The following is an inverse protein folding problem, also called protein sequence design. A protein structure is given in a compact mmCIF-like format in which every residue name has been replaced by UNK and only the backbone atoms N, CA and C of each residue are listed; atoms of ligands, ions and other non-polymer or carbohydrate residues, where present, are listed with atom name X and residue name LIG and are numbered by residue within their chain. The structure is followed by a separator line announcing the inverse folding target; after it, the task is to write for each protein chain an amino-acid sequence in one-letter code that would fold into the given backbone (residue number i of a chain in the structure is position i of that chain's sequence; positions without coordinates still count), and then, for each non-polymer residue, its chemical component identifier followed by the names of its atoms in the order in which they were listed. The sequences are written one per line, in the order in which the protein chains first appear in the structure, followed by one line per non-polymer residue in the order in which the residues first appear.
data_IF_203376177494
#
_entry.id   IF_203376177494
#
_cell.length_a   1.000
_cell.length_b   1.000
_cell.length_c   1.000
_cell.angle_alpha   90.00
_cell.angle_beta   90.00
_cell.angle_gamma   90.00
#
_symmetry.space_group_name_H-M   'P 1'
#
loop_
_entity.id
_entity.type
_entity.pdbx_description
1 polymer ?
#
# COMPACT_ATOMS: atom_id res chain seq x y z
N UNK A 1 -14.82 7.33 -14.34
CA UNK A 1 -13.81 5.94 -13.19
C UNK A 1 -13.15 6.77 -12.07
N UNK A 2 -13.37 6.41 -10.87
CA UNK A 2 -12.78 7.08 -10.16
C UNK A 2 -11.81 6.73 -9.74
N UNK A 3 -10.30 7.25 -9.62
CA UNK A 3 -9.32 7.12 -9.00
C UNK A 3 -9.10 7.42 -7.75
N UNK A 4 -8.37 6.63 -6.73
CA UNK A 4 -8.32 6.18 -5.31
C UNK A 4 -7.07 6.84 -4.87
N UNK A 5 -6.23 7.70 -4.74
CA UNK A 5 -5.47 8.57 -4.87
C UNK A 5 -4.73 7.76 -2.92
N UNK A 6 -3.69 7.01 -3.48
CA UNK A 6 -2.91 6.73 -2.63
C UNK A 6 -1.54 6.85 -2.89
N UNK A 7 -0.73 5.93 -1.54
CA UNK A 7 0.94 6.09 -1.81
C UNK A 7 1.52 4.71 -1.34
N UNK A 8 0.80 3.68 -2.73
CA UNK A 8 1.43 2.60 -2.69
C UNK A 8 2.40 2.26 -3.42
N UNK A 9 2.27 2.69 -4.62
CA UNK A 9 3.43 3.05 -5.68
C UNK A 9 4.53 3.85 -4.93
N UNK A 10 4.21 4.74 -4.46
CA UNK A 10 5.78 5.48 -3.72
C UNK A 10 6.36 4.81 -2.63
N UNK A 11 5.11 4.84 -1.52
CA UNK A 11 6.53 3.50 -0.78
C UNK A 11 6.88 2.16 -0.90
N UNK A 12 6.70 1.65 -2.33
CA UNK A 12 7.31 0.86 -2.73
C UNK A 12 8.52 1.42 -3.87
N UNK A 13 8.34 2.40 -3.92
CA UNK A 13 9.46 2.74 -4.85
C UNK A 13 10.46 3.62 -4.40
N UNK A 14 10.06 4.14 -2.80
CA UNK A 14 11.06 4.65 -2.25
C UNK A 14 12.15 3.52 -1.25
N UNK A 15 11.41 1.82 -1.55
CA UNK A 15 12.24 1.01 -0.96
C UNK A 15 12.81 0.46 -1.99
N UNK A 16 12.66 1.13 -3.07
CA UNK A 16 13.72 0.28 -4.12
C UNK A 16 13.60 -1.20 -5.14
N UNK A 17 11.65 -1.64 -4.33
CA UNK A 17 11.57 -3.09 -4.80
C UNK A 17 10.77 -2.64 -5.92
N UNK A 18 10.40 -3.85 -6.36
CA UNK A 18 9.52 -4.69 -7.82
C UNK A 18 8.79 -4.65 -7.50
N UNK A 19 7.27 -4.61 -7.78
CA UNK A 19 5.97 -5.62 -7.79
C UNK A 19 5.79 -6.72 -7.76
N UNK A 20 6.87 -7.33 -8.54
CA UNK A 20 6.61 -8.99 -8.14
C UNK A 20 7.57 -9.33 -6.47
N UNK A 21 8.60 -8.61 -6.42
CA UNK A 21 8.98 -8.38 -4.71
C UNK A 21 8.10 -8.63 -3.47
N UNK A 22 6.96 -7.89 -4.08
CA UNK A 22 5.89 -7.40 -3.11
C UNK A 22 5.07 -8.48 -2.89
N UNK A 23 4.87 -9.25 -4.59
CA UNK A 23 4.45 -10.33 -4.36
C UNK A 23 4.99 -11.76 -3.47
N UNK A 24 6.27 -11.47 -3.59
CA UNK A 24 6.79 -12.61 -3.13
C UNK A 24 6.66 -12.72 -1.66
N UNK A 25 6.60 -11.86 -1.09
CA UNK A 25 7.27 -11.05 0.32
C UNK A 25 5.49 -11.29 0.92
N UNK A 26 4.55 -11.11 0.68
CA UNK A 26 3.28 -10.73 0.92
C UNK A 26 2.38 -11.47 0.39
N UNK A 27 2.48 -12.20 -0.32
CA UNK A 27 1.38 -12.95 -1.32
C UNK A 27 0.52 -12.39 -2.22
N UNK A 28 0.42 -11.27 -2.34
CA UNK A 28 -0.14 -10.36 -3.42
C UNK A 28 0.09 -10.50 -4.37
N UNK A 29 -1.28 -10.81 -5.62
CA UNK A 29 -0.77 -10.79 -6.85
C UNK A 29 0.08 -9.35 -7.36
N UNK A 30 0.85 -9.61 -8.34
CA UNK A 30 1.61 -8.39 -8.67
C UNK A 30 0.10 -7.61 -9.73
N UNK A 31 -0.64 -8.77 -10.41
CA UNK A 31 -1.90 -7.89 -10.92
C UNK A 31 -2.71 -7.15 -10.32
N UNK A 32 -2.96 -7.69 -9.09
CA UNK A 32 -4.01 -7.12 -7.93
C UNK A 32 -3.02 -5.56 -7.00
N UNK A 33 -1.44 -6.11 -7.42
CA UNK A 33 -0.91 -4.51 -6.69
C UNK A 33 -0.82 -3.16 -7.81
N UNK A 34 -0.59 -3.94 -9.37
CA UNK A 34 -1.13 -2.92 -9.81
C UNK A 34 -1.92 -2.03 -10.18
N UNK A 35 -3.31 -2.87 -9.85
CA UNK A 35 -4.49 -1.92 -9.83
C UNK A 35 -4.75 -1.06 -8.77
N UNK A 36 -3.85 -1.71 -7.17
CA UNK A 36 -4.26 -0.70 -6.27
C UNK A 36 -3.27 0.61 -6.49
N UNK A 37 -1.95 -0.26 -6.98
CA UNK A 37 -1.05 1.12 -7.07
C UNK A 37 -1.91 2.50 -7.93
N UNK A 38 -2.33 2.37 -9.05
CA UNK A 38 -2.78 2.96 -10.34
C UNK A 38 -4.46 3.59 -9.65
N UNK A 39 -4.84 2.81 -8.31
CA UNK A 39 -6.26 4.02 -8.06
C UNK A 39 -7.10 3.02 -8.72
N UNK A 40 -7.49 2.22 -9.66
CA UNK A 40 -8.17 1.08 -10.38
C UNK A 40 -8.99 0.03 -9.34
N UNK A 41 -8.74 -0.06 -8.11
CA UNK A 41 -9.06 -1.15 -7.64
C UNK A 41 -8.77 -0.25 -5.72
N UNK A 42 -9.86 -0.82 -5.08
CA UNK A 42 -9.71 -0.84 -3.58
C UNK A 42 -9.25 -1.25 -2.82
N UNK A 43 -8.31 -2.00 -2.29
CA UNK A 43 -7.54 -3.27 -1.49
C UNK A 43 -8.93 -3.14 0.11
N UNK A 44 -8.70 -4.65 -0.16
CA UNK A 44 -9.69 -4.90 1.33
C UNK A 44 -8.62 -4.57 2.64
N UNK A 45 -9.76 -4.54 3.31
CA UNK A 45 -9.19 -4.02 4.85
C UNK A 45 -7.89 -5.27 5.36
N UNK A 46 -8.32 -6.68 4.93
CA UNK A 46 -7.37 -7.28 5.06
C UNK A 46 -5.53 -7.12 4.29
N UNK A 47 -6.17 -6.50 3.08
CA UNK A 47 -5.03 -5.94 2.74
C UNK A 47 -3.76 -4.67 2.80
N UNK A 48 -5.37 -4.19 3.23
CA UNK A 48 -4.57 -2.77 3.73
C UNK A 48 -3.29 -2.86 5.00
N UNK A 49 -4.31 -3.96 5.81
CA UNK A 49 -3.44 -4.17 6.71
C UNK A 49 -1.86 -4.73 6.57
N UNK A 50 -2.07 -6.03 5.59
CA UNK A 50 -0.93 -6.36 5.05
C UNK A 50 0.27 -5.53 5.31
N UNK A 51 0.35 -4.63 3.95
CA UNK A 51 0.81 -3.38 2.96
C UNK A 51 0.78 -2.72 4.16
N UNK A 52 0.18 -2.22 5.04
CA UNK A 52 0.52 -1.16 6.11
C UNK A 52 2.13 -2.02 7.11
N UNK A 53 1.16 -3.18 7.21
CA UNK A 53 2.71 -3.60 8.33
C UNK A 53 4.41 -3.71 7.23
N UNK A 54 4.05 -4.62 6.05
CA UNK A 54 4.87 -4.65 5.31
C UNK A 54 5.79 -3.43 4.99
N UNK A 55 5.14 -2.61 4.71
CA UNK A 55 5.75 -0.71 4.73
C UNK A 55 6.06 -0.16 5.93
N UNK A 56 5.35 -0.22 6.92
CA UNK A 56 5.60 -0.44 8.37
C UNK A 56 4.72 1.32 8.16
N UNK A 57 4.04 1.34 8.15
CA UNK A 57 3.23 2.73 7.56
C UNK A 57 2.17 2.88 8.45
N UNK A 58 1.43 3.76 8.74
CA UNK A 58 -0.29 3.44 8.66
C UNK A 58 -1.09 3.72 7.84
N UNK A 59 -2.18 3.12 7.86
CA UNK A 59 -3.57 2.54 6.87
C UNK A 59 -3.55 4.20 6.52
N UNK A 60 -3.91 4.87 7.14
CA UNK A 60 -4.01 6.50 6.84
C UNK A 60 -3.20 7.08 6.06
N UNK A 61 -1.84 6.67 6.02
CA UNK A 61 -0.76 7.23 5.24
C UNK A 61 -0.51 6.17 3.75
N UNK A 62 -1.15 5.57 3.93
CA UNK A 62 -1.18 4.74 2.53
C UNK A 62 -2.58 5.75 1.75
N UNK A 63 -3.90 5.86 2.33
CA UNK A 63 -4.87 6.23 1.79
C UNK A 63 -4.36 7.71 1.77
N UNK A 64 -3.10 8.68 1.70
CA UNK A 64 -2.98 9.98 1.66
C UNK A 64 -3.72 10.66 2.67
N UNK A 65 -4.00 9.77 3.82
CA UNK A 65 -4.68 10.95 5.12
C UNK A 65 -3.95 11.64 6.10
N UNK A 66 -3.35 11.42 6.28
CA UNK A 66 -1.42 11.76 6.82
C UNK A 66 -0.09 11.66 6.24
N UNK A 67 0.73 12.50 5.86
CA UNK A 67 1.89 12.73 5.54
C UNK A 67 3.26 11.89 7.19
N UNK A 68 2.22 11.63 7.89
CA UNK A 68 3.75 10.52 8.94
C UNK A 68 2.92 9.40 8.81
N UNK A 69 4.24 8.85 8.45
CA UNK A 69 4.58 7.71 7.74
C UNK A 69 5.03 6.42 8.68
N UNK A 70 4.80 6.89 10.08
CA UNK A 70 5.12 5.84 11.39
C UNK A 70 3.41 5.03 11.24
N UNK A 71 3.98 3.56 11.89
CA UNK A 71 2.26 3.21 12.70
C UNK A 71 1.98 3.98 13.68
N UNK A 72 0.82 4.29 13.44
CA UNK A 72 0.52 4.90 14.36
C UNK A 72 -0.77 3.74 15.49
N UNK A 73 -0.15 3.47 16.62
CA UNK A 73 -0.46 2.39 17.88
C UNK A 73 -0.90 3.36 18.96
N UNK A 74 -1.06 4.72 18.50
CA UNK A 74 -1.59 5.37 20.18
C UNK A 74 -2.86 5.76 20.00
N UNK A 75 -4.11 5.22 19.42
CA UNK A 75 -4.62 5.53 18.94
C UNK A 75 -6.07 4.43 19.59
#
# INVERSE_FOLDING_TARGET
MIFLKNRLKELRTDKKISQLKVQMDTGIEQALLSKYENGVRVPPTETLLTLANYYKVSIDCILCRTDIKEVNTSK
#
